data_IF_711216681349
#
_entry.id   IF_711216681349
#
_cell.length_a   1.000
_cell.length_b   1.000
_cell.length_c   1.000
_cell.angle_alpha   90.00
_cell.angle_beta   90.00
_cell.angle_gamma   90.00
#
_symmetry.space_group_name_H-M   'P 1'
#
loop_
_entity.id
_entity.type
_entity.pdbx_description
1 polymer ?
#
# COMPACT_ATOMS: atom_id res chain seq x y z
N UNK A 1 -19.37 3.83 -13.97
CA UNK A 1 -18.84 2.58 -14.08
C UNK A 1 -19.33 1.34 -14.04
N UNK A 2 -18.43 0.12 -14.76
CA UNK A 2 -18.83 -0.69 -15.77
C UNK A 2 -17.91 -1.84 -15.56
N UNK A 3 -18.16 -2.61 -14.64
CA UNK A 3 -17.27 -3.57 -14.44
C UNK A 3 -18.44 -5.62 -14.98
N UNK A 4 -17.75 -6.10 -15.52
CA UNK A 4 -18.13 -7.53 -16.35
C UNK A 4 -17.26 -8.49 -16.35
N UNK A 5 -17.47 -9.75 -15.22
CA UNK A 5 -16.42 -10.78 -15.34
C UNK A 5 -17.01 -11.87 -15.71
N UNK A 6 -16.72 -12.81 -16.64
CA UNK A 6 -17.24 -14.31 -17.13
C UNK A 6 -16.64 -15.24 -15.95
N UNK A 7 -17.14 -16.13 -15.35
CA UNK A 7 -16.93 -17.49 -14.36
C UNK A 7 -17.06 -18.58 -15.86
N UNK A 8 -15.96 -19.04 -15.53
CA UNK A 8 -16.03 -20.44 -16.69
C UNK A 8 -16.02 -21.60 -16.01
N UNK A 9 -16.38 -22.25 -14.88
CA UNK A 9 -16.45 -22.86 -13.97
C UNK A 9 -17.10 -23.11 -12.21
N UNK A 10 -18.63 -22.73 -12.93
CA UNK A 10 -19.12 -22.46 -11.71
C UNK A 10 -20.30 -23.81 -11.63
N UNK A 11 -19.92 -24.78 -10.46
CA UNK A 11 -21.08 -26.01 -10.10
C UNK A 11 -22.52 -25.53 -10.19
N UNK A 12 -22.92 -26.28 -10.84
CA UNK A 12 -24.63 -25.89 -11.44
C UNK A 12 -25.95 -26.34 -10.65
N UNK A 13 -25.48 -26.68 -9.54
CA UNK A 13 -26.38 -26.90 -8.38
C UNK A 13 -26.47 -26.18 -6.84
N UNK A 14 -25.50 -25.53 -7.19
CA UNK A 14 -25.27 -24.54 -5.95
C UNK A 14 -25.58 -23.01 -6.00
N UNK A 15 -25.35 -22.37 -4.96
CA UNK A 15 -26.06 -20.77 -4.78
C UNK A 15 -24.68 -19.86 -4.70
N UNK A 16 -24.24 -19.46 -5.37
CA UNK A 16 -22.68 -18.60 -5.25
C UNK A 16 -23.37 -17.31 -4.81
N UNK A 17 -22.22 -16.64 -4.23
CA UNK A 17 -22.10 -15.17 -3.77
C UNK A 17 -21.27 -14.22 -4.57
N UNK A 18 -21.56 -13.00 -4.71
CA UNK A 18 -20.30 -12.08 -5.03
C UNK A 18 -20.17 -11.28 -3.46
N UNK A 19 -19.21 -11.39 -2.66
CA UNK A 19 -18.78 -10.53 -1.78
C UNK A 19 -18.04 -9.63 -1.88
N UNK A 20 -18.44 -8.59 -1.56
CA UNK A 20 -17.31 -6.82 -1.58
C UNK A 20 -16.62 -7.44 -0.36
N UNK A 21 -15.59 -7.77 -0.48
CA UNK A 21 -14.70 -7.73 1.08
C UNK A 21 -14.46 -6.11 1.38
N UNK A 22 -14.05 -5.42 0.29
CA UNK A 22 -13.70 -3.72 1.22
C UNK A 22 -13.35 -3.72 -0.60
N UNK A 23 -13.17 -1.90 -0.64
CA UNK A 23 -12.23 -1.04 -1.74
C UNK A 23 -11.89 0.18 -0.51
N UNK A 24 -10.87 0.61 -1.73
CA UNK A 24 -10.05 1.55 -1.48
C UNK A 24 -10.89 2.99 -1.95
N UNK A 25 -10.15 4.08 -1.07
CA UNK A 25 -10.75 5.46 -1.81
C UNK A 25 -9.52 6.50 -1.13
N UNK A 26 -9.37 7.36 -2.07
CA UNK A 26 -7.95 8.14 -2.42
C UNK A 26 -8.98 9.45 -1.19
N UNK A 27 -7.87 9.65 -0.33
CA UNK A 27 -8.51 10.31 0.87
C UNK A 27 -6.63 11.55 1.10
N UNK A 28 -7.11 12.56 1.80
CA UNK A 28 -6.43 13.29 2.35
C UNK A 28 -5.84 13.22 3.83
N UNK A 29 -5.03 12.58 3.88
CA UNK A 29 -4.82 12.35 5.54
C UNK A 29 -3.93 13.48 5.91
N UNK A 30 -2.85 14.18 5.53
CA UNK A 30 -1.75 15.31 6.46
C UNK A 30 -1.25 14.91 7.83
N UNK A 31 -0.93 13.80 8.14
CA UNK A 31 -0.41 13.10 9.20
C UNK A 31 1.11 13.47 8.60
N UNK A 32 1.83 14.22 9.43
CA UNK A 32 3.00 14.12 9.73
C UNK A 32 4.27 13.77 10.88
N UNK A 33 5.59 13.95 10.81
CA UNK A 33 6.33 13.76 12.17
C UNK A 33 7.38 14.33 11.66
N UNK A 34 8.03 15.63 12.15
CA UNK A 34 9.06 16.50 12.40
C UNK A 34 10.27 15.60 13.28
N UNK A 35 11.25 15.58 12.66
CA UNK A 35 12.73 14.83 13.81
C UNK A 35 14.08 15.55 12.76
N UNK A 36 15.01 15.47 13.91
CA UNK A 36 16.34 15.83 13.72
C UNK A 36 16.94 14.60 12.68
N UNK A 37 17.60 14.07 11.48
CA UNK A 37 17.74 13.13 10.98
C UNK A 37 19.21 12.85 11.51
N UNK A 38 19.84 13.84 11.64
CA UNK A 38 21.30 13.67 12.64
C UNK A 38 21.33 12.84 14.05
N UNK A 39 20.52 13.67 14.28
CA UNK A 39 20.34 13.06 15.79
C UNK A 39 19.09 12.29 16.57
N UNK A 40 17.96 12.04 15.74
CA UNK A 40 17.19 11.06 15.65
C UNK A 40 17.50 9.64 16.75
N UNK A 41 16.63 9.45 17.71
CA UNK A 41 16.43 7.70 18.37
C UNK A 41 15.56 7.06 17.39
N UNK A 42 16.13 6.53 16.44
CA UNK A 42 15.57 5.72 15.90
C UNK A 42 15.08 4.46 16.37
N UNK A 43 13.82 3.50 15.88
CA UNK A 43 13.12 4.37 14.87
C UNK A 43 12.22 5.35 14.97
N UNK A 44 12.15 6.23 14.26
CA UNK A 44 10.83 6.81 13.82
C UNK A 44 9.46 6.43 13.75
N UNK A 45 8.60 6.67 14.86
CA UNK A 45 7.42 5.97 14.35
C UNK A 45 6.15 6.85 13.63
N UNK A 46 6.01 6.68 12.92
CA UNK A 46 4.70 7.13 11.57
C UNK A 46 3.25 6.26 11.49
N UNK A 47 2.49 6.58 12.25
CA UNK A 47 1.59 6.22 12.81
C UNK A 47 0.29 6.66 12.16
N UNK A 48 0.13 6.42 11.01
CA UNK A 48 -1.33 7.46 10.57
C UNK A 48 -3.01 6.19 9.68
N UNK A 49 -4.01 6.55 10.15
CA UNK A 49 -5.20 6.19 9.45
C UNK A 49 -5.16 4.07 9.85
N UNK A 50 -4.12 3.39 10.78
CA UNK A 50 -4.31 2.42 11.26
C UNK A 50 -3.19 1.96 9.93
N UNK A 51 -2.36 2.72 9.20
CA UNK A 51 -1.03 2.28 9.36
C UNK A 51 0.06 2.39 10.22
N UNK A 52 0.89 1.67 10.66
CA UNK A 52 2.26 1.53 11.19
C UNK A 52 3.35 1.38 10.32
N UNK A 53 3.83 2.72 10.44
CA UNK A 53 5.43 2.43 10.49
C UNK A 53 6.64 3.35 11.15
N UNK A 54 7.43 2.17 10.53
CA UNK A 54 8.70 2.37 11.57
C UNK A 54 9.99 3.18 10.59
N UNK A 55 10.71 4.60 10.47
CA UNK A 55 11.03 4.58 9.47
C UNK A 55 12.47 4.53 9.95
N UNK A 56 13.71 3.43 9.89
CA UNK A 56 15.24 3.71 10.33
C UNK A 56 16.04 4.77 10.13
N UNK A 57 17.08 4.42 10.55
CA UNK A 57 18.37 5.67 10.06
C UNK A 57 18.38 6.33 8.60
N UNK A 58 18.54 7.58 8.44
CA UNK A 58 18.44 8.30 7.34
C UNK A 58 19.62 8.07 7.07
N UNK A 59 19.93 7.88 5.41
CA UNK A 59 21.28 7.67 4.86
C UNK A 59 21.01 8.95 3.26
N UNK A 60 21.71 9.11 2.64
CA UNK A 60 22.31 9.29 1.65
C UNK A 60 23.30 8.75 0.06
N UNK A 61 22.26 8.01 -0.40
CA UNK A 61 22.30 6.93 -1.42
C UNK A 61 22.22 7.84 -2.99
N UNK A 62 22.80 6.69 -3.89
CA UNK A 62 22.66 7.30 -5.49
C UNK A 62 21.20 6.76 -5.40
N UNK A 63 20.51 7.43 -6.59
CA UNK A 63 19.11 7.30 -7.02
C UNK A 63 19.35 5.52 -7.85
N UNK A 64 18.87 4.03 -6.63
CA UNK A 64 18.73 2.64 -7.73
C UNK A 64 20.26 2.35 -6.94
N UNK A 65 21.01 3.08 -6.03
CA UNK A 65 22.57 2.50 -6.24
C UNK A 65 23.19 2.97 -7.16
N UNK A 66 22.89 3.64 -8.53
CA UNK A 66 23.52 4.31 -9.34
C UNK A 66 24.55 5.28 -9.07
N UNK A 67 25.96 4.76 -9.50
CA UNK A 67 26.91 6.43 -9.00
C UNK A 67 26.37 7.24 -10.29
N UNK A 68 26.05 6.69 -11.29
CA UNK A 68 25.47 8.06 -12.08
C UNK A 68 24.56 8.85 -11.83
N UNK A 69 23.67 8.65 -11.12
CA UNK A 69 22.37 9.11 -10.64
C UNK A 69 22.81 10.14 -9.80
N UNK A 70 21.52 10.96 -9.14
CA UNK A 70 21.62 11.85 -8.17
C UNK A 70 21.50 11.32 -6.99
N UNK A 71 22.16 12.14 -6.09
CA UNK A 71 22.57 11.82 -4.42
C UNK A 71 20.78 11.73 -4.09
N UNK A 72 20.15 11.17 -3.15
CA UNK A 72 18.43 11.49 -2.39
C UNK A 72 18.90 10.75 -1.11
N UNK A 73 18.22 11.03 -0.30
CA UNK A 73 17.80 10.81 0.98
C UNK A 73 17.28 9.25 1.13
N UNK A 74 17.53 8.55 1.68
CA UNK A 74 16.78 7.20 1.92
C UNK A 74 16.36 6.66 3.49
N UNK A 75 15.32 6.19 3.70
CA UNK A 75 14.66 5.51 4.54
C UNK A 75 14.85 3.98 4.79
N UNK A 76 15.36 3.28 5.46
CA UNK A 76 14.70 2.02 5.25
C UNK A 76 13.22 2.09 6.23
N UNK A 77 12.19 1.13 5.80
CA UNK A 77 10.82 1.29 6.45
C UNK A 77 10.27 -0.17 7.26
N UNK A 78 10.12 -0.17 8.07
CA UNK A 78 9.14 -1.44 8.40
C UNK A 78 8.09 -1.33 8.99
N UNK A 79 6.83 -2.43 9.06
CA UNK A 79 5.82 -2.44 9.98
C UNK A 79 4.81 -2.43 8.84
N UNK A 80 3.38 -2.10 8.94
CA UNK A 80 2.07 -2.73 8.26
C UNK A 80 1.26 -1.44 7.92
N UNK A 81 0.82 -1.65 6.42
CA UNK A 81 0.03 -0.82 5.71
C UNK A 81 -0.97 -1.62 5.47
N UNK A 82 -2.11 -1.18 6.55
CA UNK A 82 -3.40 -1.41 6.09
C UNK A 82 -4.10 -0.54 4.93
N UNK A 83 -3.94 0.34 4.59
CA UNK A 83 -4.32 0.52 3.39
C UNK A 83 -3.48 0.72 2.07
N UNK A 84 -3.55 1.33 0.71
CA UNK A 84 -3.55 1.06 -0.09
C UNK A 84 -1.46 1.27 -0.48
N UNK A 85 -0.98 1.03 -0.88
CA UNK A 85 0.53 1.60 -0.85
C UNK A 85 0.16 2.31 -2.54
N UNK A 86 0.06 2.31 -3.43
CA UNK A 86 -0.24 2.66 -5.15
C UNK A 86 -0.24 3.75 -5.28
N UNK A 87 -0.93 4.73 -4.49
CA UNK A 87 -1.19 5.81 -4.62
C UNK A 87 -0.93 7.19 -3.44
N UNK A 88 -0.34 6.43 -2.73
CA UNK A 88 0.32 7.18 -1.41
C UNK A 88 1.08 8.33 -2.02
N UNK A 89 0.92 9.56 -1.71
CA UNK A 89 1.83 10.76 -1.84
C UNK A 89 2.08 11.27 -0.47
N UNK A 90 3.36 10.87 -0.28
CA UNK A 90 4.43 11.18 0.63
C UNK A 90 5.15 12.43 0.03
N UNK A 91 5.15 13.55 1.50
CA UNK A 91 6.81 14.54 1.42
C UNK A 91 7.54 14.74 2.28
N UNK A 92 8.32 15.31 1.75
CA UNK A 92 9.16 15.84 2.71
C UNK A 92 9.84 17.26 2.80
N UNK A 93 10.16 18.25 4.31
CA UNK A 93 10.16 19.09 4.09
C UNK A 93 11.65 19.56 5.16
N UNK A 94 12.11 20.20 4.59
CA UNK A 94 13.44 21.16 5.19
C UNK A 94 13.16 21.86 6.18
N UNK A 95 14.46 22.45 6.76
CA UNK A 95 14.64 23.47 8.04
C UNK A 95 14.29 24.43 7.06
N UNK A 96 14.32 24.40 5.90
CA UNK A 96 14.29 26.13 4.93
C UNK A 96 13.28 26.09 4.12
N UNK A 97 12.49 25.36 4.51
CA UNK A 97 11.00 24.82 4.15
C UNK A 97 10.62 24.34 2.29
N UNK A 98 12.03 23.85 1.86
CA UNK A 98 12.10 23.01 0.83
C UNK A 98 11.21 21.73 1.13
N UNK A 99 10.26 21.52 -0.11
CA UNK A 99 9.39 20.51 -0.42
C UNK A 99 9.96 19.28 -1.46
N UNK A 100 9.97 17.93 -0.91
CA UNK A 100 10.59 17.08 -1.42
C UNK A 100 9.49 15.98 -1.78
N UNK A 101 9.52 15.32 -3.38
CA UNK A 101 8.93 14.39 -3.15
C UNK A 101 9.56 13.07 -2.85
N UNK A 102 8.38 12.12 -1.99
CA UNK A 102 8.95 10.66 -1.53
C UNK A 102 8.19 9.87 -2.47
N UNK A 103 9.29 8.95 -2.51
CA UNK A 103 8.79 7.51 -3.35
C UNK A 103 8.90 6.64 -2.55
N UNK A 104 8.58 5.66 -2.61
CA UNK A 104 8.43 4.22 -1.70
C UNK A 104 9.01 3.39 -3.02
N UNK A 105 10.17 2.31 -2.11
CA UNK A 105 10.56 1.25 -3.55
C UNK A 105 11.47 -0.51 -2.34
N UNK A 106 10.95 -1.30 -3.69
CA UNK A 106 11.15 -2.71 -2.21
C UNK A 106 10.45 -3.86 -2.55
N UNK A 107 11.07 -4.44 -1.56
CA UNK A 107 9.68 -5.60 -1.48
C UNK A 107 8.84 -5.42 -0.54
N UNK A 108 7.72 -6.07 -0.96
CA UNK A 108 6.59 -6.24 0.50
C UNK A 108 6.24 -7.22 0.02
N UNK A 109 5.10 -7.97 1.47
CA UNK A 109 4.48 -9.53 1.62
C UNK A 109 3.29 -8.36 1.41
N UNK A 110 2.14 -9.35 1.10
CA UNK A 110 0.74 -9.18 0.97
C UNK A 110 0.74 -9.67 3.04
N UNK A 111 -0.56 -8.70 3.55
CA UNK A 111 -0.83 -9.28 4.68
C UNK A 111 -1.41 -10.71 4.56
N UNK A 112 -0.98 -11.73 5.03
CA UNK A 112 -2.00 -13.07 5.71
C UNK A 112 -3.25 -13.31 5.58
N UNK A 113 -4.03 -11.55 5.93
CA UNK A 113 -5.25 -11.71 5.93
C UNK A 113 -6.05 -11.41 4.72
N UNK A 114 -6.66 -12.14 4.40
CA UNK A 114 -7.41 -12.50 3.08
C UNK A 114 -9.07 -10.95 2.57
N UNK A 115 -8.99 -10.21 4.23
CA UNK A 115 -9.85 -9.48 3.96
C UNK A 115 -9.30 -7.87 3.84
N UNK A 116 -7.87 -7.84 3.75
CA UNK A 116 -7.33 -6.45 3.33
C UNK A 116 -6.79 -6.32 2.19
N UNK A 117 -6.41 -5.14 2.08
CA UNK A 117 -5.03 -4.85 0.96
C UNK A 117 -3.81 -4.51 1.52
N UNK A 118 -4.33 -4.48 2.78
CA UNK A 118 -2.81 -4.39 3.63
C UNK A 118 -1.15 -5.43 3.41
N UNK A 119 -0.22 -5.08 3.75
CA UNK A 119 0.89 -5.76 3.35
C UNK A 119 1.31 -5.17 4.89
N UNK A 120 2.38 -6.03 4.44
CA UNK A 120 3.92 -6.50 5.82
C UNK A 120 5.25 -5.64 4.98
N UNK A 121 6.02 -4.54 5.55
CA UNK A 121 7.03 -3.38 5.15
C UNK A 121 8.48 -4.91 6.14
N UNK A 122 8.99 -5.35 5.60
CA UNK A 122 10.43 -5.46 6.65
C UNK A 122 10.98 -5.63 6.12
N UNK A 123 12.06 -5.47 7.25
CA UNK A 123 13.84 -5.23 6.94
C UNK A 123 14.47 -6.65 5.83
N UNK A 124 15.54 -6.06 5.34
CA UNK A 124 15.99 -6.53 4.65
C UNK A 124 16.97 -8.49 5.23
N UNK A 125 16.87 -9.22 4.79
CA UNK A 125 17.44 -10.73 5.41
C UNK A 125 18.78 -10.50 4.18
N UNK A 126 20.03 -9.87 4.53
CA UNK A 126 21.02 -9.96 4.08
C UNK A 126 21.69 -11.45 3.27
N UNK A 127 21.16 -12.44 3.85
CA UNK A 127 21.87 -13.53 2.92
C UNK A 127 21.35 -14.16 1.88
N UNK A 128 20.83 -13.18 1.23
CA UNK A 128 20.98 -12.91 -0.14
C UNK A 128 20.96 -11.40 -0.96
N UNK A 129 21.67 -11.45 -1.64
CA UNK A 129 21.75 -9.59 -2.04
C UNK A 129 20.34 -9.62 -3.18
N UNK A 130 19.16 -10.31 -2.97
CA UNK A 130 18.18 -10.24 -4.39
C UNK A 130 16.87 -9.32 -3.55
N UNK A 131 16.95 -9.56 -1.78
CA UNK A 131 15.33 -8.97 -1.31
C UNK A 131 16.07 -7.42 -0.85
N UNK A 132 16.16 -6.61 -1.74
CA UNK A 132 15.94 -5.08 -0.87
C UNK A 132 14.60 -4.64 -0.70
N UNK A 133 14.71 -4.61 0.71
CA UNK A 133 13.50 -4.39 1.88
C UNK A 133 13.31 -3.16 1.36
N UNK A 134 12.02 -2.74 1.96
CA UNK A 134 11.32 -1.56 1.41
C UNK A 134 11.90 -0.04 2.18
N UNK A 135 12.13 0.86 1.03
CA UNK A 135 12.68 2.24 1.48
C UNK A 135 12.12 3.16 0.93
N UNK A 136 11.24 4.09 1.91
CA UNK A 136 11.25 5.66 1.11
C UNK A 136 12.50 6.49 1.17
N UNK A 137 12.07 6.56 -0.15
CA UNK A 137 13.41 7.68 -0.96
C UNK A 137 12.90 9.26 -1.20
N UNK A 138 13.58 10.14 -0.53
CA UNK A 138 13.72 11.89 -0.71
C UNK A 138 14.14 12.02 -1.54
N UNK A 139 13.53 12.65 -3.12
CA UNK A 139 14.01 12.87 -4.11
C UNK A 139 14.68 14.12 -4.13
N UNK A 140 15.96 14.27 -4.68
CA UNK A 140 16.97 15.68 -4.98
C UNK A 140 17.45 15.71 -3.55
N UNK A 141 17.27 15.62 -1.92
CA UNK A 141 17.62 15.40 -0.92
C UNK A 141 18.80 15.10 -0.44
N UNK A 142 19.91 15.73 -1.59
CA UNK A 142 21.89 15.03 -1.47
C UNK A 142 22.63 15.30 -0.32
N UNK A 143 21.69 15.77 1.13
CA UNK A 143 22.40 16.11 2.10
C UNK A 143 21.52 15.65 3.57
N UNK A 144 22.21 15.59 4.48
CA UNK A 144 21.27 15.39 5.58
C UNK A 144 21.08 16.90 6.13
N UNK A 145 19.66 17.11 6.49
CA UNK A 145 18.75 18.39 6.94
C UNK A 145 19.37 18.69 8.44
N UNK A 146 19.55 20.29 9.05
CA UNK A 146 18.89 20.13 10.36
C UNK A 146 17.66 19.30 10.94
N UNK A 147 16.56 19.17 9.88
CA UNK A 147 15.11 18.87 10.77
C UNK A 147 14.40 19.18 9.23
N UNK A 148 13.80 17.59 9.57
CA UNK A 148 12.94 17.17 8.53
C UNK A 148 11.76 16.72 8.86
N UNK A 149 10.71 17.54 8.14
CA UNK A 149 9.27 17.12 8.52
C UNK A 149 8.77 16.20 7.43
N UNK A 150 8.37 14.67 7.81
CA UNK A 150 7.87 13.64 7.03
C UNK A 150 6.16 13.90 7.11
N UNK A 151 5.90 13.81 5.51
CA UNK A 151 4.07 14.18 5.57
C UNK A 151 3.53 13.19 4.64
N UNK A 152 2.39 12.43 5.18
CA UNK A 152 1.86 12.03 4.13
C UNK A 152 0.22 12.98 3.60
N UNK A 153 0.39 13.28 2.19
CA UNK A 153 -0.76 14.27 2.00
C UNK A 153 -1.31 13.09 1.63
N UNK A 154 -1.23 12.02 1.01
CA UNK A 154 -2.54 10.97 0.43
C UNK A 154 -2.21 10.03 0.71
N UNK A 155 -3.35 8.80 0.76
CA UNK A 155 -3.48 7.36 0.72
C UNK A 155 -4.75 7.14 0.06
N UNK A 156 -4.52 5.87 -0.30
CA UNK A 156 -5.86 5.23 -0.57
C UNK A 156 -6.22 4.51 0.75
N UNK A 157 -7.23 4.75 1.16
CA UNK A 157 -8.02 4.63 2.36
C UNK A 157 -8.73 3.24 2.51
N UNK A 158 -8.20 2.07 2.82
CA UNK A 158 -9.12 1.11 2.72
C UNK A 158 -10.44 0.94 3.71
N UNK A 159 -11.60 0.78 3.24
CA UNK A 159 -12.67 0.48 3.53
C UNK A 159 -13.44 -0.89 3.30
N UNK A 160 -12.80 -2.08 4.23
CA UNK A 160 -13.25 -3.17 4.92
C UNK A 160 -14.62 -3.81 5.36
N UNK A 161 -15.11 -5.05 5.51
CA UNK A 161 -15.79 -5.41 6.73
C UNK A 161 -17.42 -5.29 5.75
N UNK A 162 -17.30 -4.97 4.31
CA UNK A 162 -18.86 -4.35 3.60
C UNK A 162 -19.56 -5.85 3.86
N UNK A 163 -20.80 -5.36 4.62
CA UNK A 163 -22.27 -6.63 4.49
C UNK A 163 -22.56 -7.02 2.97
N UNK A 164 -22.21 -6.32 1.76
CA UNK A 164 -22.78 -6.24 0.60
C UNK A 164 -22.42 -7.81 -0.01
N UNK A 165 -23.46 -8.62 -0.40
CA UNK A 165 -23.57 -10.10 -0.63
C UNK A 165 -24.58 -9.51 -1.37
N UNK A 166 -24.39 -10.40 -2.83
CA UNK A 166 -25.07 -10.92 -4.19
C UNK A 166 -25.04 -12.19 -4.55
N UNK A 167 -26.69 -12.92 -4.00
CA UNK A 167 -26.95 -14.11 -4.49
C UNK A 167 -26.68 -14.31 -6.22
N UNK A 168 -25.91 -15.28 -6.04
CA UNK A 168 -26.14 -15.82 -8.22
C UNK A 168 -26.65 -16.41 -7.94
N UNK A 169 -28.03 -16.88 -8.53
CA UNK A 169 -28.34 -18.42 -8.68
C UNK A 169 -28.65 -18.45 -10.41
N UNK A 170 -28.62 -19.20 -11.64
CA UNK A 170 -29.30 -19.65 -12.16
C UNK A 170 -30.62 -19.93 -12.11
N UNK A 171 -31.95 -19.26 -12.85
CA UNK A 171 -32.85 -19.79 -12.70
C UNK A 171 -33.26 -20.27 -13.68
N UNK A 172 -33.67 -21.93 -13.59
CA UNK A 172 -34.45 -22.91 -14.40
C UNK A 172 -35.27 -22.63 -14.84
N UNK A 173 -35.14 -22.15 -16.42
CA UNK A 173 -36.11 -21.74 -17.11
C UNK A 173 -37.29 -22.97 -17.07
N UNK A 174 -38.68 -22.11 -16.33
CA UNK A 174 -39.94 -22.92 -16.45
C UNK A 174 -40.12 -23.17 -17.47
N UNK A 175 -39.76 -23.86 -18.51
CA UNK A 175 -41.24 -24.36 -19.77
C UNK A 175 -40.32 -25.40 -21.06
N UNK A 176 -40.04 -26.53 -20.37
CA UNK A 176 -40.30 -27.29 -21.49
C UNK A 176 -41.04 -28.77 -20.52
N UNK A 177 -42.68 -28.63 -20.66
CA UNK A 177 -43.92 -29.49 -20.71
C UNK A 177 -44.32 -29.14 -22.11
N UNK A 178 -43.98 -30.02 -23.18
CA UNK A 178 -44.78 -29.92 -24.38
C UNK A 178 -43.66 -30.93 -24.85
N UNK A 179 -43.92 -32.22 -25.24
CA UNK A 179 -45.83 -33.34 -25.38
C UNK A 179 -45.55 -34.52 -24.88
N UNK A 180 -45.88 -34.87 -24.06
CA UNK A 180 -47.06 -36.40 -23.97
C UNK A 180 -48.29 -36.29 -24.32
N UNK A 181 -49.06 -37.33 -25.23
CA UNK A 181 -50.05 -37.66 -25.86
C UNK A 181 -50.04 -36.76 -27.18
N UNK A 182 -50.56 -37.85 -28.01
CA UNK A 182 -51.24 -39.00 -28.46
C UNK A 182 -50.14 -39.62 -29.39
#
# INVERSE_FOLDING_TARGET
MHWSYTFSQLPVDKPYYLVIDGYLVKERDGHQVTFDPAHADYPIHFDSMGDYLELGAYRINHEGDDPARPLEGTFPVTGTVRNGLGDDEYIAVDEQGRRYKVNGRGAYTLMPDSHSAGIVLSEVAYEDDSDMGYELRVQELDRVPEQLTFIRAKTMRWYGNTDAKIKIQELKSKGENRLEKK
#
